data_IF_890750678736
#
_entry.id   IF_890750678736
#
_cell.length_a   1.000
_cell.length_b   1.000
_cell.length_c   1.000
_cell.angle_alpha   90.00
_cell.angle_beta   90.00
_cell.angle_gamma   90.00
#
_symmetry.space_group_name_H-M   'P 1'
#
loop_
_entity.id
_entity.type
_entity.pdbx_description
1 polymer ?
#
# COMPACT_ATOMS: atom_id res chain seq x y z
N UNK A 1 -14.14 13.13 -26.02
CA UNK A 1 -13.01 12.44 -25.06
C UNK A 1 -11.99 13.34 -25.66
N UNK A 2 -11.05 14.34 -24.97
CA UNK A 2 -9.84 14.88 -24.54
C UNK A 2 -8.68 13.78 -25.19
N UNK A 3 -7.84 13.84 -26.24
CA UNK A 3 -7.13 12.80 -26.60
C UNK A 3 -5.98 13.48 -25.80
N UNK A 4 -5.51 12.43 -24.75
CA UNK A 4 -4.26 12.31 -23.81
C UNK A 4 -3.47 11.63 -24.67
N UNK A 5 -2.74 12.86 -25.29
CA UNK A 5 -1.10 12.66 -25.79
C UNK A 5 -0.16 12.04 -24.81
N UNK A 6 -0.42 10.69 -24.41
CA UNK A 6 0.23 10.18 -23.75
C UNK A 6 2.49 10.10 -24.45
N UNK A 7 2.52 11.53 -23.71
CA UNK A 7 3.74 11.82 -24.26
C UNK A 7 5.12 10.71 -22.62
N UNK A 8 5.30 9.50 -23.34
CA UNK A 8 6.35 9.16 -22.57
C UNK A 8 7.39 10.08 -21.74
N UNK A 9 7.05 10.58 -20.45
CA UNK A 9 7.86 11.00 -19.80
C UNK A 9 9.42 10.39 -19.60
N UNK A 10 10.51 10.84 -19.95
CA UNK A 10 11.78 9.95 -19.78
C UNK A 10 12.17 10.58 -18.11
N UNK A 11 11.90 11.33 -17.81
CA UNK A 11 11.89 12.11 -16.25
C UNK A 11 12.08 11.45 -15.52
N UNK A 12 13.04 11.55 -14.15
CA UNK A 12 12.63 10.98 -13.04
C UNK A 12 11.58 10.80 -12.22
N UNK A 13 11.13 10.03 -11.92
CA UNK A 13 10.17 10.19 -10.95
C UNK A 13 9.89 11.37 -10.14
N UNK A 14 11.20 11.52 -8.99
CA UNK A 14 11.39 12.62 -8.05
C UNK A 14 11.11 13.73 -8.47
N UNK A 15 11.48 13.96 -10.40
CA UNK A 15 11.25 15.14 -10.33
C UNK A 15 9.86 15.54 -10.76
N UNK A 16 9.16 14.77 -11.37
CA UNK A 16 7.68 14.78 -12.05
C UNK A 16 6.83 14.75 -10.64
N UNK A 17 6.96 14.32 -9.49
CA UNK A 17 6.39 14.71 -8.11
C UNK A 17 6.62 15.71 -7.55
N UNK A 18 8.01 16.54 -7.79
CA UNK A 18 8.60 17.99 -7.08
C UNK A 18 7.69 18.78 -8.23
N UNK A 19 7.35 18.69 -9.69
CA UNK A 19 7.09 19.35 -10.47
C UNK A 19 5.17 19.89 -10.46
N UNK A 20 4.49 18.67 -9.74
CA UNK A 20 3.62 18.66 -9.25
C UNK A 20 3.15 19.32 -8.63
N UNK A 21 4.07 19.47 -7.43
CA UNK A 21 4.18 20.61 -5.86
C UNK A 21 4.62 21.26 -6.36
N UNK A 22 5.45 21.98 -7.61
CA UNK A 22 5.31 23.52 -7.48
C UNK A 22 4.39 24.34 -8.44
N UNK A 23 3.23 23.60 -8.90
CA UNK A 23 2.36 24.13 -9.10
C UNK A 23 1.07 25.22 -8.31
N UNK A 24 0.89 26.36 -8.64
CA UNK A 24 0.35 27.48 -8.24
C UNK A 24 -1.40 26.93 -7.68
N UNK A 25 -1.62 26.03 -8.29
CA UNK A 25 -3.41 25.81 -7.64
C UNK A 25 -3.24 24.92 -6.17
N UNK A 26 -4.00 25.40 -5.19
CA UNK A 26 -3.97 25.41 -3.73
C UNK A 26 -4.56 23.87 -3.48
N UNK A 27 -4.89 22.94 -4.51
CA UNK A 27 -5.80 21.54 -4.80
C UNK A 27 -5.00 20.86 -6.04
N UNK A 28 -4.89 19.63 -5.43
CA UNK A 28 -4.08 18.78 -6.31
C UNK A 28 -5.01 17.43 -6.89
N UNK A 29 -5.93 17.23 -7.80
CA UNK A 29 -6.58 16.41 -8.19
C UNK A 29 -6.01 15.23 -8.74
N UNK A 30 -6.53 14.15 -8.19
CA UNK A 30 -6.32 12.65 -8.66
C UNK A 30 -6.11 12.72 -10.08
N UNK A 31 -6.80 12.77 -11.04
CA UNK A 31 -6.50 12.98 -12.30
C UNK A 31 -5.09 13.79 -12.74
N UNK A 32 -5.05 14.60 -11.54
CA UNK A 32 -3.97 15.44 -12.30
C UNK A 32 -2.24 14.69 -11.90
N UNK A 33 -2.41 13.89 -11.36
CA UNK A 33 -1.02 12.90 -11.07
C UNK A 33 -1.29 11.44 -12.02
N UNK A 34 -2.73 11.02 -12.26
CA UNK A 34 -2.95 9.95 -13.37
C UNK A 34 -2.12 10.73 -14.94
N UNK A 35 -2.26 11.74 -15.15
CA UNK A 35 -2.11 12.35 -15.95
C UNK A 35 -0.39 12.90 -16.09
N UNK A 36 0.14 13.35 -15.43
CA UNK A 36 1.53 13.17 -15.18
C UNK A 36 2.32 12.05 -14.74
N UNK A 37 2.03 10.89 -14.69
CA UNK A 37 2.52 9.37 -14.40
C UNK A 37 2.31 8.79 -15.96
N UNK A 38 1.21 9.21 -16.92
CA UNK A 38 1.63 8.77 -18.43
C UNK A 38 1.17 7.04 -18.50
N UNK A 39 2.32 6.40 -19.33
CA UNK A 39 2.37 4.90 -18.90
C UNK A 39 2.73 4.09 -18.24
N UNK A 40 3.92 4.84 -17.42
CA UNK A 40 4.38 4.49 -16.01
C UNK A 40 3.03 4.20 -14.97
N UNK A 41 2.03 4.97 -15.03
CA UNK A 41 1.06 5.11 -14.30
C UNK A 41 1.13 3.92 -13.11
N UNK A 42 0.79 2.66 -13.41
CA UNK A 42 0.44 1.77 -12.41
C UNK A 42 1.61 1.50 -11.14
N UNK A 43 2.78 1.34 -11.67
CA UNK A 43 4.05 1.51 -10.87
C UNK A 43 4.47 2.83 -10.33
N UNK A 44 4.31 3.87 -10.75
CA UNK A 44 4.25 5.39 -10.43
C UNK A 44 2.92 5.90 -9.16
N UNK A 45 2.07 5.33 -9.44
CA UNK A 45 0.70 5.29 -8.74
C UNK A 45 0.74 4.61 -7.16
N UNK A 46 1.41 2.98 -7.60
CA UNK A 46 1.64 2.44 -6.39
C UNK A 46 2.16 2.87 -5.29
N UNK A 47 3.46 3.38 -5.97
CA UNK A 47 4.56 4.47 -5.11
C UNK A 47 4.13 5.19 -4.67
N UNK A 48 2.96 6.27 -5.18
CA UNK A 48 2.87 7.00 -4.16
C UNK A 48 2.06 7.21 -3.69
N UNK A 49 1.05 6.20 -4.01
CA UNK A 49 -0.34 5.80 -2.58
C UNK A 49 0.33 5.21 -1.72
N UNK A 50 1.13 4.48 -1.95
CA UNK A 50 1.72 3.47 -1.14
C UNK A 50 3.11 4.00 0.23
N UNK A 51 3.57 5.22 -0.94
CA UNK A 51 4.47 6.16 0.38
C UNK A 51 3.54 6.97 0.99
N UNK A 52 2.42 7.54 0.36
CA UNK A 52 1.35 8.50 1.01
C UNK A 52 1.10 8.03 2.13
N UNK A 53 0.47 6.54 1.57
CA UNK A 53 0.22 5.83 2.90
C UNK A 53 1.14 5.77 4.14
N UNK A 54 2.22 5.02 4.12
CA UNK A 54 3.59 5.45 5.04
C UNK A 54 3.42 6.61 6.01
N UNK A 55 3.66 7.16 4.83
CA UNK A 55 3.60 9.21 5.57
C UNK A 55 2.46 9.88 6.32
N UNK A 56 0.93 9.09 6.06
CA UNK A 56 0.26 9.67 6.92
C UNK A 56 -1.04 8.57 7.54
N UNK A 57 -0.14 7.55 7.66
CA UNK A 57 -1.18 6.19 7.95
C UNK A 57 -1.04 6.12 9.10
N UNK A 58 -0.55 6.92 9.96
CA UNK A 58 -0.37 7.02 11.36
C UNK A 58 -1.80 7.55 12.36
N UNK A 59 -2.65 8.52 10.75
CA UNK A 59 -3.99 8.98 11.27
C UNK A 59 -5.17 8.07 10.97
N UNK A 60 -5.82 7.53 11.82
CA UNK A 60 -7.33 6.50 11.81
C UNK A 60 -7.97 7.07 10.84
N UNK A 61 -8.22 5.99 9.63
CA UNK A 61 -9.31 6.23 8.78
C UNK A 61 -8.75 6.97 7.09
N UNK A 62 -7.12 7.57 6.90
CA UNK A 62 -6.63 7.84 5.88
C UNK A 62 -6.05 6.82 5.04
N UNK A 63 -5.39 5.46 5.87
CA UNK A 63 -5.44 4.69 5.16
C UNK A 63 -6.37 3.12 4.21
N UNK A 64 -7.68 4.06 4.94
CA UNK A 64 -8.66 3.92 4.37
C UNK A 64 -9.32 4.04 3.06
N UNK A 65 -8.89 5.27 2.95
CA UNK A 65 -9.32 6.41 1.76
C UNK A 65 -8.19 5.87 0.89
N UNK A 66 -7.14 5.75 0.93
CA UNK A 66 -5.60 5.71 0.21
C UNK A 66 -5.70 4.19 -0.12
N UNK A 67 -6.37 3.20 0.35
CA UNK A 67 -6.49 1.48 -0.08
C UNK A 67 -7.25 1.38 -0.88
N UNK A 68 -8.11 2.11 -1.45
CA UNK A 68 -9.19 1.88 -2.41
C UNK A 68 -8.68 2.27 -3.55
N UNK A 69 -7.92 2.90 -3.95
CA UNK A 69 -7.11 3.12 -5.13
C UNK A 69 -6.06 2.08 -5.95
N UNK A 70 -5.17 2.09 -4.42
CA UNK A 70 -4.66 0.68 -4.69
C UNK A 70 -5.11 -0.67 -4.78
N UNK A 71 -5.98 -0.61 -4.18
CA UNK A 71 -7.09 -1.74 -4.46
C UNK A 71 -7.74 -2.55 -6.22
N UNK A 72 -8.34 -1.03 -6.43
CA UNK A 72 -7.90 -1.00 -7.62
C UNK A 72 -7.28 -1.26 -8.66
N UNK A 73 -6.40 -0.61 -8.53
CA UNK A 73 -5.13 -0.26 -9.34
C UNK A 73 -4.44 -2.48 -9.46
N UNK A 74 -4.61 -3.00 -7.96
CA UNK A 74 -4.41 -4.49 -7.92
C UNK A 74 -4.95 -4.98 -8.39
N UNK A 75 -6.43 -4.99 -8.64
CA UNK A 75 -7.34 -5.77 -9.37
C UNK A 75 -7.04 -5.71 -10.92
N UNK A 76 -6.66 -4.20 -11.83
CA UNK A 76 -6.65 -4.26 -12.95
C UNK A 76 -5.07 -4.79 -13.67
N UNK A 77 -4.15 -4.54 -12.66
CA UNK A 77 -2.95 -5.16 -12.88
C UNK A 77 -3.37 -7.08 -13.02
N UNK A 78 -4.24 -7.20 -12.20
CA UNK A 78 -4.56 -8.71 -12.20
C UNK A 78 -5.29 -9.42 -13.55
N UNK A 79 -6.09 -8.26 -13.97
CA UNK A 79 -6.90 -8.45 -15.43
C UNK A 79 -5.83 -8.28 -16.78
N UNK A 80 -4.77 -7.80 -16.06
CA UNK A 80 -3.55 -7.19 -17.43
C UNK A 80 -4.62 -6.35 -17.88
N UNK A 81 -4.76 -5.21 -17.80
CA UNK A 81 -5.31 -3.82 -18.13
C UNK A 81 -3.91 -2.80 -18.36
N UNK A 82 -3.69 -2.81 -19.88
CA UNK A 82 -2.57 -1.83 -20.48
C UNK A 82 -2.78 -0.47 -20.21
N UNK A 83 -4.47 0.05 -19.35
CA UNK A 83 -4.01 1.33 -18.98
C UNK A 83 -4.91 0.99 -17.97
N UNK A 84 -4.54 2.47 -17.02
CA UNK A 84 -4.80 2.41 -15.94
C UNK A 84 -6.37 3.23 -15.74
N UNK A 85 -7.67 2.51 -15.34
CA UNK A 85 -8.48 3.13 -15.29
C UNK A 85 -9.20 3.75 -14.00
N UNK A 86 -9.61 4.74 -13.61
CA UNK A 86 -9.85 5.31 -12.58
C UNK A 86 -11.14 6.08 -12.67
N UNK A 87 -12.70 5.54 -11.73
CA UNK A 87 -14.28 5.95 -12.30
C UNK A 87 -13.78 7.31 -11.66
N UNK A 88 -14.83 8.26 -12.51
CA UNK A 88 -14.58 9.60 -12.63
C UNK A 88 -14.06 10.24 -11.33
N UNK A 89 -15.58 10.12 -10.55
CA UNK A 89 -15.56 10.06 -9.42
C UNK A 89 -14.20 10.26 -8.36
N UNK A 90 -13.52 9.04 -8.35
CA UNK A 90 -12.11 9.08 -7.65
C UNK A 90 -11.01 10.20 -8.17
N UNK A 91 -11.16 10.51 -9.52
CA UNK A 91 -10.51 11.74 -10.68
C UNK A 91 -10.52 13.05 -9.89
N UNK A 92 -11.73 13.33 -9.47
CA UNK A 92 -12.76 14.51 -8.95
C UNK A 92 -11.66 14.20 -7.41
N UNK A 93 -11.46 13.69 -6.77
CA UNK A 93 -10.94 13.38 -5.20
C UNK A 93 -9.36 14.53 -5.45
N UNK A 94 -9.63 15.49 -4.32
CA UNK A 94 -8.56 15.94 -4.25
C UNK A 94 -7.75 16.18 -3.13
N UNK A 95 -6.29 16.26 -2.32
CA UNK A 95 -5.67 16.76 -1.61
C UNK A 95 -5.16 18.33 -1.29
N UNK A 96 -5.01 18.98 -0.53
CA UNK A 96 -4.41 20.11 0.03
C UNK A 96 -3.09 20.36 -1.07
N UNK A 97 -2.54 20.87 -2.01
CA UNK A 97 -1.13 20.90 -2.63
C UNK A 97 -0.34 20.66 -1.32
N UNK A 98 -0.12 21.98 -0.48
CA UNK A 98 0.44 22.48 1.11
C UNK A 98 0.84 20.91 1.59
N UNK A 99 -0.51 20.12 1.47
CA UNK A 99 -0.01 18.74 2.24
C UNK A 99 1.03 17.65 1.63
N UNK A 100 0.65 17.26 0.34
CA UNK A 100 1.29 17.11 -0.83
C UNK A 100 2.61 17.81 -0.63
N UNK A 101 2.80 18.48 -1.05
CA UNK A 101 4.49 19.57 -0.94
C UNK A 101 5.43 18.41 0.32
N UNK A 102 4.54 18.70 1.52
CA UNK A 102 5.12 18.52 2.67
C UNK A 102 5.79 16.71 3.02
N UNK A 103 4.39 15.87 2.50
CA UNK A 103 4.80 14.72 2.07
C UNK A 103 6.05 13.82 1.26
N UNK A 104 5.98 15.24 -0.06
CA UNK A 104 6.80 14.39 -0.82
C UNK A 104 8.46 15.57 -0.34
N UNK A 105 8.44 16.08 0.46
CA UNK A 105 9.57 16.78 1.41
C UNK A 105 10.52 15.93 1.67
N UNK A 106 9.38 15.30 2.70
CA UNK A 106 9.78 14.01 3.35
C UNK A 106 10.70 12.54 2.54
N UNK A 107 9.91 12.41 1.63
CA UNK A 107 10.11 11.40 0.75
C UNK A 107 11.35 11.99 -0.34
N UNK A 108 11.40 12.84 -0.81
CA UNK A 108 12.02 12.80 -1.98
C UNK A 108 13.07 12.56 -1.98
N UNK A 109 14.23 12.90 -0.85
CA UNK A 109 15.85 12.54 -0.56
C UNK A 109 16.22 10.80 -0.25
N UNK A 110 15.07 10.09 -0.22
CA UNK A 110 15.11 8.75 -0.33
C UNK A 110 15.04 8.22 -1.60
N UNK A 111 13.83 8.58 -2.30
CA UNK A 111 13.29 8.60 -3.30
C UNK A 111 14.38 8.62 -4.42
N UNK A 112 14.77 9.93 -4.40
CA UNK A 112 16.62 10.08 -5.21
C UNK A 112 17.61 9.23 -5.18
N UNK A 113 18.04 8.79 -4.07
CA UNK A 113 18.60 7.42 -3.62
C UNK A 113 18.71 6.25 -4.14
N UNK A 114 17.44 6.39 -4.02
CA UNK A 114 16.50 4.53 -5.07
C UNK A 114 16.79 5.03 -5.85
N UNK A 115 16.48 5.92 -7.27
CA UNK A 115 16.73 6.30 -8.16
C UNK A 115 17.76 5.92 -9.01
N UNK A 116 18.93 6.23 -8.38
CA UNK A 116 20.24 6.66 -8.38
C UNK A 116 20.73 4.75 -8.45
N UNK A 117 20.08 4.29 -7.18
CA UNK A 117 20.89 2.97 -7.03
C UNK A 117 19.86 1.57 -8.55
N UNK A 118 18.77 2.64 -8.81
CA UNK A 118 17.62 1.31 -9.41
C UNK A 118 18.37 1.29 -10.64
N UNK A 119 18.80 -0.01 -11.44
CA UNK A 119 18.81 -0.36 -12.67
C UNK A 119 18.39 -1.35 -13.25
N UNK A 120 17.61 -1.40 -14.70
CA UNK A 120 17.13 -2.70 -15.11
C UNK A 120 17.78 -4.08 -14.80
N UNK A 121 17.34 -4.53 -14.30
CA UNK A 121 17.88 -6.02 -13.71
C UNK A 121 17.33 -6.74 -13.73
N UNK A 122 16.90 -8.40 -14.17
CA UNK A 122 16.27 -8.92 -13.45
C UNK A 122 15.02 -8.99 -14.18
N UNK A 123 15.32 -8.50 -15.47
CA UNK A 123 13.99 -8.92 -16.50
C UNK A 123 12.19 -9.57 -16.71
N UNK A 124 12.93 -10.85 -15.89
CA UNK A 124 12.15 -12.22 -15.91
C UNK A 124 10.94 -11.59 -14.61
N UNK A 125 11.67 -10.97 -13.80
CA UNK A 125 10.49 -10.03 -12.46
C UNK A 125 9.83 -9.33 -13.19
N UNK A 126 9.73 -8.67 -14.32
CA UNK A 126 9.00 -7.53 -14.74
C UNK A 126 8.30 -8.17 -15.95
N UNK A 127 7.89 -9.49 -15.93
CA UNK A 127 7.15 -10.14 -17.42
C UNK A 127 5.85 -9.93 -17.08
N UNK A 128 4.99 -9.97 -17.94
CA UNK A 128 3.55 -9.91 -17.78
C UNK A 128 3.13 -11.01 -16.67
N UNK A 129 3.44 -12.48 -16.75
CA UNK A 129 2.86 -13.42 -15.16
C UNK A 129 3.64 -12.52 -13.89
N UNK A 130 4.71 -11.97 -14.11
CA UNK A 130 5.49 -11.01 -12.51
C UNK A 130 4.17 -9.53 -12.20
N UNK A 131 3.68 -9.32 -12.97
CA UNK A 131 2.77 -8.17 -12.96
C UNK A 131 1.23 -8.46 -12.53
N UNK A 132 0.84 -9.83 -13.24
CA UNK A 132 -0.21 -10.39 -12.52
C UNK A 132 -0.70 -10.76 -11.08
N UNK A 133 0.98 -11.95 -10.81
CA UNK A 133 1.28 -11.88 -9.81
C UNK A 133 1.59 -10.71 -8.15
N UNK A 134 2.16 -9.38 -9.21
CA UNK A 134 2.26 -8.39 -8.14
C UNK A 134 1.01 -7.56 -7.94
N UNK A 135 0.04 -8.28 -8.95
CA UNK A 135 -1.46 -7.52 -9.03
C UNK A 135 -2.51 -8.20 -7.62
N UNK A 136 -2.24 -8.98 -8.12
CA UNK A 136 -2.46 -10.29 -6.77
C UNK A 136 -1.99 -9.78 -5.14
N UNK A 137 -0.84 -9.54 -4.88
CA UNK A 137 -0.43 -9.35 -4.21
C UNK A 137 -0.66 -8.01 -3.49
N UNK A 138 -1.10 -6.85 -4.45
CA UNK A 138 -0.88 -5.37 -4.52
C UNK A 138 -2.87 -5.32 -3.66
N UNK A 139 -3.40 -6.41 -4.51
CA UNK A 139 -4.46 -6.31 -4.12
C UNK A 139 -5.10 -6.87 -2.35
N UNK A 140 -4.13 -7.97 -2.15
CA UNK A 140 -4.21 -8.62 -0.75
C UNK A 140 -3.97 -7.36 0.23
N UNK A 141 -2.97 -6.89 -0.31
CA UNK A 141 -2.48 -5.83 1.31
C UNK A 141 -3.30 -4.79 0.98
N UNK A 142 -3.52 -4.33 -0.50
CA UNK A 142 -4.50 -3.35 -0.48
C UNK A 142 -5.87 -3.32 0.33
N UNK A 143 -6.24 -4.57 0.80
CA UNK A 143 -7.27 -5.28 1.74
C UNK A 143 -7.30 -5.04 2.75
N UNK A 144 -5.60 -5.30 2.88
CA UNK A 144 -5.25 -5.30 4.73
C UNK A 144 -5.27 -4.12 5.22
N UNK A 145 -4.92 -3.03 4.34
CA UNK A 145 -4.88 -1.55 4.26
C UNK A 145 -6.03 -0.84 4.54
N UNK A 146 -7.09 -1.27 3.75
CA UNK A 146 -8.66 -0.38 4.11
C UNK A 146 -8.99 -0.68 5.36
N UNK A 147 -8.78 -1.98 6.08
CA UNK A 147 -8.80 -2.20 8.05
C UNK A 147 -8.11 -1.32 8.51
N UNK A 148 -8.90 -0.63 9.39
CA UNK A 148 -8.17 0.14 10.52
C UNK A 148 -7.60 -0.21 11.21
N UNK A 149 -6.68 -1.44 11.52
CA UNK A 149 -5.19 -1.53 12.25
C UNK A 149 -4.79 -0.57 12.83
N UNK A 150 -4.57 -0.45 13.85
CA UNK A 150 -3.93 0.41 14.72
C UNK A 150 -2.15 -0.02 14.36
N UNK A 151 -1.45 0.62 13.71
CA UNK A 151 -0.07 0.83 13.43
C UNK A 151 -0.08 -0.81 12.55
N UNK A 152 -0.51 -1.42 11.86
CA UNK A 152 -0.07 -2.46 11.38
C UNK A 152 -0.11 -2.34 9.44
N UNK A 153 -0.78 -1.40 9.51
CA UNK A 153 -1.05 -0.95 8.08
C UNK A 153 0.72 0.13 7.63
N UNK A 154 1.24 -0.08 7.83
CA UNK A 154 3.18 0.44 7.59
C UNK A 154 3.70 -0.14 6.80
N UNK A 155 3.79 -1.44 7.27
CA UNK A 155 3.75 -2.92 6.41
C UNK A 155 3.73 -2.94 5.04
N UNK A 156 2.20 -3.10 5.44
CA UNK A 156 1.47 -3.47 3.85
C UNK A 156 1.52 -2.22 2.89
N UNK A 157 1.87 -0.83 3.29
CA UNK A 157 2.17 0.18 2.30
C UNK A 157 3.65 0.04 1.87
N UNK A 158 4.16 -0.77 2.69
CA UNK A 158 5.79 -0.12 2.52
C UNK A 158 5.61 -1.12 1.15
N UNK A 159 5.36 -2.23 1.14
CA UNK A 159 5.40 -3.19 0.07
C UNK A 159 5.04 -3.20 -0.87
N UNK A 160 3.73 -2.35 -0.98
CA UNK A 160 3.18 -1.71 -2.28
C UNK A 160 4.04 -1.13 -2.83
N UNK A 161 4.35 0.10 -1.90
CA UNK A 161 5.06 0.62 -2.73
C UNK A 161 6.53 0.81 -3.14
N UNK A 162 7.15 -0.95 -2.23
CA UNK A 162 8.66 -1.68 -3.47
C UNK A 162 7.90 -2.11 -4.51
N UNK A 163 6.75 -2.95 -4.53
CA UNK A 163 6.44 -3.55 -6.24
C UNK A 163 6.10 -2.05 -6.46
N UNK A 164 5.51 -1.07 -6.46
CA UNK A 164 5.48 -0.04 -7.35
C UNK A 164 6.73 0.58 -7.93
N UNK A 165 7.75 0.81 -7.19
CA UNK A 165 8.94 1.14 -7.36
C UNK A 165 9.38 0.06 -8.44
N UNK A 166 9.21 -0.65 -8.18
CA UNK A 166 10.35 -2.31 -9.20
C UNK A 166 9.53 -2.15 -10.40
N UNK A 167 8.15 -2.47 -10.40
CA UNK A 167 7.26 -1.95 -11.71
C UNK A 167 7.95 -0.61 -12.51
N UNK A 168 7.85 0.49 -11.64
CA UNK A 168 8.06 1.85 -12.29
C UNK A 168 9.44 1.85 -12.91
N UNK A 169 10.26 1.51 -12.37
CA UNK A 169 12.08 1.08 -12.51
C UNK A 169 12.23 -0.02 -13.59
N UNK A 170 10.95 -0.93 -13.66
CA UNK A 170 11.71 -1.98 -14.20
C UNK A 170 12.83 -2.78 -13.53
N UNK A 171 12.85 -2.71 -12.12
CA UNK A 171 13.97 -3.21 -11.58
C UNK A 171 13.37 -4.28 -10.68
N UNK A 172 13.69 -5.67 -11.40
CA UNK A 172 13.56 -6.53 -10.73
C UNK A 172 13.89 -6.93 -9.49
N UNK A 173 15.19 -5.81 -8.74
CA UNK A 173 15.68 -6.70 -7.47
C UNK A 173 14.54 -5.78 -6.35
N UNK A 174 14.12 -4.68 -6.49
CA UNK A 174 13.10 -3.81 -5.93
C UNK A 174 11.59 -5.15 -5.62
N UNK A 175 11.77 -6.00 -6.84
CA UNK A 175 10.48 -6.74 -6.79
C UNK A 175 10.59 -7.63 -6.06
N UNK A 176 11.77 -8.61 -5.83
CA UNK A 176 12.75 -9.98 -5.29
C UNK A 176 12.78 -8.77 -3.75
N UNK A 177 12.92 -8.36 -3.15
CA UNK A 177 12.75 -8.06 -1.92
C UNK A 177 11.33 -7.51 -1.98
N UNK A 178 10.23 -6.91 -2.53
CA UNK A 178 8.73 -6.82 -2.09
C UNK A 178 8.40 -8.32 -1.95
N UNK A 179 9.12 -9.28 -2.59
CA UNK A 179 8.45 -10.60 -2.61
C UNK A 179 8.99 -11.29 -1.18
N UNK A 180 10.24 -10.74 -1.05
CA UNK A 180 10.91 -11.40 0.39
C UNK A 180 9.71 -11.06 1.80
N UNK A 181 9.25 -9.71 1.78
CA UNK A 181 9.06 -9.00 2.38
C UNK A 181 7.35 -10.00 2.46
N UNK A 182 7.23 -9.95 1.37
CA UNK A 182 5.66 -10.84 1.72
C UNK A 182 6.06 -12.36 1.99
N UNK A 183 6.84 -12.64 1.54
CA UNK A 183 7.21 -14.49 2.44
C UNK A 183 7.40 -14.26 4.18
N UNK A 184 8.49 -13.35 4.26
CA UNK A 184 8.13 -13.15 5.93
C UNK A 184 6.76 -13.08 6.32
N UNK A 185 5.98 -12.13 6.00
CA UNK A 185 4.72 -11.96 6.73
C UNK A 185 3.93 -13.06 7.18
N UNK A 186 4.20 -13.71 5.68
CA UNK A 186 3.18 -14.69 5.28
C UNK A 186 3.84 -16.05 6.31
N UNK A 187 5.13 -16.43 6.66
CA UNK A 187 6.04 -17.28 6.89
C UNK A 187 5.48 -16.99 8.77
N UNK A 188 5.48 -15.34 9.38
CA UNK A 188 5.06 -15.10 10.33
C UNK A 188 4.25 -15.24 11.54
N UNK A 189 3.09 -15.48 10.48
CA UNK A 189 1.38 -15.47 9.92
C UNK A 189 1.17 -17.27 10.04
N UNK A 190 1.95 -17.72 9.30
CA UNK A 190 1.89 -19.29 9.35
C UNK A 190 2.32 -19.70 11.16
N UNK A 191 3.57 -18.90 10.87
CA UNK A 191 3.72 -19.50 12.60
C UNK A 191 3.26 -19.40 13.69
N UNK A 192 2.78 -18.08 14.11
CA UNK A 192 1.49 -17.74 14.90
C UNK A 192 0.30 -18.42 14.87
N UNK A 193 0.00 -18.92 13.53
CA UNK A 193 -1.37 -20.09 13.66
C UNK A 193 -0.71 -20.70 13.89
N UNK A 194 0.32 -21.97 13.65
CA UNK A 194 0.94 -23.35 14.01
C UNK A 194 0.77 -23.20 16.04
N UNK A 195 1.58 -22.03 16.14
CA UNK A 195 1.79 -21.69 17.56
C UNK A 195 0.66 -21.66 18.34
N UNK A 196 -0.35 -20.77 17.63
CA UNK A 196 -2.01 -20.91 18.11
C UNK A 196 -2.72 -22.12 18.12
N UNK A 197 -2.75 -22.90 17.45
CA UNK A 197 -3.23 -24.44 17.22
C UNK A 197 -2.62 -25.37 18.37
N UNK A 198 -1.29 -25.22 18.76
CA UNK A 198 -0.48 -26.06 19.61
C UNK A 198 -0.80 -25.52 21.23
N UNK A 199 -1.02 -24.30 21.72
CA UNK A 199 -0.92 -23.66 22.76
C UNK A 199 -2.78 -23.29 23.02
N UNK A 200 -3.86 -23.20 22.63
CA UNK A 200 -5.16 -23.14 22.32
C UNK A 200 -5.82 -24.17 23.18
N UNK A 201 -5.37 -25.59 22.60
CA UNK A 201 -5.99 -26.62 23.37
C UNK A 201 -5.57 -26.50 25.27
N UNK A 202 -4.01 -26.05 25.36
CA UNK A 202 -3.96 -25.85 27.02
C UNK A 202 -5.06 -24.83 27.48
N UNK A 203 -5.02 -23.77 26.54
CA UNK A 203 -5.74 -22.48 26.92
C UNK A 203 -7.04 -22.29 27.16
N UNK A 204 -7.50 -22.70 26.07
CA UNK A 204 -9.13 -22.98 26.19
C UNK A 204 -10.04 -23.33 27.45
N UNK A 205 -9.35 -24.58 28.05
CA UNK A 205 -9.94 -24.80 29.43
C UNK A 205 -9.67 -23.90 30.71
N UNK A 206 -8.38 -23.37 30.62
CA UNK A 206 -8.11 -22.19 31.65
C UNK A 206 -9.00 -20.78 31.19
N UNK A 207 -9.56 -20.62 30.31
CA UNK A 207 -10.53 -19.70 29.80
C UNK A 207 -11.58 -20.44 30.50
N UNK A 208 -12.38 -21.29 30.05
CA UNK A 208 -13.48 -21.94 30.49
C UNK A 208 -14.00 -22.04 32.03
N UNK A 209 -12.64 -22.52 32.32
CA UNK A 209 -12.61 -22.00 34.21
C UNK A 209 -12.72 -20.97 34.51
N UNK A 210 -11.98 -19.93 34.24
CA UNK A 210 -11.92 -18.93 34.74
C UNK A 210 -13.34 -17.82 34.11
N UNK A 211 -14.15 -18.27 33.56
CA UNK A 211 -14.95 -17.80 33.11
C UNK A 211 -16.42 -17.97 34.28
N UNK A 212 -16.19 -19.13 33.92
CA UNK A 212 -16.71 -20.34 35.40
C UNK A 212 -16.82 -20.03 36.57
N UNK A 213 -15.41 -19.09 36.88
CA UNK A 213 -15.51 -18.55 38.07
C UNK A 213 -16.02 -16.97 38.41
N UNK A 214 -15.84 -16.20 37.26
CA UNK A 214 -16.72 -14.93 37.15
C UNK A 214 -17.77 -15.21 37.77
N UNK A 215 -19.04 -15.61 37.61
CA UNK A 215 -20.48 -15.48 37.57
C UNK A 215 -20.58 -15.94 38.56
N UNK A 216 -19.77 -16.61 39.62
CA UNK A 216 -19.74 -16.90 41.16
C UNK A 216 -19.23 -15.82 41.99
N UNK A 217 -18.32 -15.25 41.55
CA UNK A 217 -17.85 -14.46 42.63
C UNK A 217 -18.52 -13.05 42.13
N UNK A 218 -19.46 -12.53 41.42
CA UNK A 218 -19.97 -11.71 41.37
C UNK A 218 -21.37 -11.84 42.36
N UNK A 219 -21.88 -12.88 42.27
CA UNK A 219 -22.86 -13.47 43.46
C UNK A 219 -22.16 -13.60 44.46
N UNK A 220 -21.36 -13.77 44.92
CA UNK A 220 -20.77 -13.93 45.97
C UNK A 220 -20.47 -12.30 46.38
N UNK A 221 -20.10 -11.54 45.97
CA UNK A 221 -19.93 -9.98 46.31
C UNK A 221 -21.43 -9.09 46.11
N UNK A 222 -22.45 -9.83 45.50
CA UNK A 222 -23.67 -9.32 45.78
C UNK A 222 -24.35 -9.62 46.66
N UNK A 223 -24.12 -10.49 47.34
CA UNK A 223 -24.90 -11.32 48.12
C UNK A 223 -24.17 -11.02 49.90
N UNK A 224 -22.91 -9.84 49.98
CA UNK A 224 -22.56 -9.52 50.59
C UNK A 224 -23.11 -7.78 51.26
N UNK A 225 -23.69 -6.92 50.18
CA UNK A 225 -24.81 -5.92 49.85
C UNK A 225 -26.26 -6.42 50.47
#
# INVERSE_FOLDING_TARGET
>A
MPDYDYQSDSRPFSQVIQDIGAKNDPKLYLGELVNAFGERGFGALMLFFGLLSVAIGIIPGTTTVLGAPLLLMGLQLMIRQDQLWLPRWALRRSIERQTYRHGVEKVLPRLRQMERLSRPRLSIMTSELSEVLIGIATFLLALILILPLWGGNLIPALIISAFGFGLMQRDGLAIVIAWSAVGVICGAGLVIWLAWTWVSPYLLPVWEWANGLLPQFWTWLTGLF
#
